data_IF_916697004608
#
_entry.id   IF_916697004608
#
_cell.length_a   1.000
_cell.length_b   1.000
_cell.length_c   1.000
_cell.angle_alpha   90.00
_cell.angle_beta   90.00
_cell.angle_gamma   90.00
#
_symmetry.space_group_name_H-M   'P 1'
#
loop_
_entity.id
_entity.type
_entity.pdbx_description
1 polymer ?
#
# COMPACT_ATOMS: atom_id res chain seq x y z
N UNK A 1 27.03 0.42 26.72
CA UNK A 1 25.50 0.06 26.19
C UNK A 1 25.17 -0.36 25.28
N UNK A 2 25.16 -1.54 25.26
CA UNK A 2 25.16 -2.92 24.30
C UNK A 2 23.85 -2.49 23.79
N UNK A 3 23.67 -2.19 22.43
CA UNK A 3 21.86 -2.43 21.60
C UNK A 3 22.01 -3.77 21.52
N UNK A 4 20.68 -3.84 22.10
CA UNK A 4 19.67 -5.65 21.50
C UNK A 4 19.41 -5.75 20.03
N UNK A 5 20.32 -6.33 19.41
CA UNK A 5 20.17 -6.50 18.42
C UNK A 5 18.88 -7.58 17.73
N UNK A 6 17.53 -7.03 17.33
CA UNK A 6 16.78 -7.78 17.06
C UNK A 6 17.12 -9.15 15.69
N UNK A 7 16.80 -10.29 16.46
CA UNK A 7 17.44 -11.76 15.72
C UNK A 7 15.96 -12.13 15.34
N UNK A 8 16.19 -11.96 13.77
CA UNK A 8 15.15 -12.53 12.98
C UNK A 8 15.09 -14.36 13.08
N UNK A 9 14.68 -15.15 12.96
CA UNK A 9 14.14 -16.16 12.40
C UNK A 9 15.11 -16.84 11.23
N UNK A 10 15.03 -17.60 11.56
CA UNK A 10 15.70 -18.13 9.64
C UNK A 10 14.53 -18.47 8.61
N UNK A 11 14.43 -17.99 7.96
CA UNK A 11 12.84 -17.75 7.09
C UNK A 11 13.12 -18.17 5.45
N UNK A 12 14.85 -19.03 5.66
CA UNK A 12 15.14 -19.82 4.05
C UNK A 12 13.84 -20.82 3.69
N UNK A 13 12.96 -21.24 4.53
CA UNK A 13 11.98 -22.02 4.02
C UNK A 13 11.08 -21.44 3.18
N UNK A 14 10.67 -20.10 3.31
CA UNK A 14 9.90 -19.39 2.28
C UNK A 14 10.75 -19.31 0.88
N UNK A 15 12.15 -19.59 0.75
CA UNK A 15 13.00 -19.24 -0.33
C UNK A 15 12.44 -20.19 -1.39
N UNK A 16 12.28 -21.40 -0.83
CA UNK A 16 12.30 -22.51 -1.43
C UNK A 16 10.71 -23.38 -1.39
N UNK A 17 9.74 -22.58 -1.00
CA UNK A 17 8.09 -22.68 -1.27
C UNK A 17 7.58 -23.14 -2.19
N UNK A 18 8.31 -22.96 -3.21
CA UNK A 18 7.61 -23.17 -4.35
C UNK A 18 8.80 -24.32 -5.83
N UNK A 19 8.42 -25.61 -5.12
CA UNK A 19 9.19 -26.71 -5.67
C UNK A 19 8.82 -26.67 -7.14
N UNK A 20 10.09 -27.41 -8.36
CA UNK A 20 9.43 -26.98 -9.84
C UNK A 20 8.74 -26.08 -9.74
N UNK A 21 9.63 -24.76 -9.91
CA UNK A 21 9.24 -23.59 -10.09
C UNK A 21 10.80 -22.68 -10.10
N UNK A 22 10.92 -21.77 -10.99
CA UNK A 22 12.65 -21.08 -11.26
C UNK A 22 11.36 -19.57 -11.25
N UNK A 23 12.65 -18.50 -10.78
CA UNK A 23 12.07 -16.98 -11.21
C UNK A 23 12.85 -16.52 -12.66
N UNK A 24 11.83 -15.99 -13.38
CA UNK A 24 12.32 -15.05 -14.69
C UNK A 24 12.21 -13.68 -14.85
N UNK A 25 12.48 -13.16 -15.32
CA UNK A 25 12.70 -11.86 -15.78
C UNK A 25 12.62 -11.43 -17.03
N UNK A 26 11.07 -11.04 -17.45
CA UNK A 26 10.81 -10.26 -18.61
C UNK A 26 11.14 -8.73 -18.63
N UNK A 27 12.09 -8.54 -19.58
CA UNK A 27 12.82 -7.01 -19.65
C UNK A 27 11.72 -6.14 -20.66
N UNK A 28 11.67 -4.86 -20.08
CA UNK A 28 10.65 -4.11 -20.70
C UNK A 28 11.31 -3.64 -22.39
N UNK A 29 10.68 -3.06 -23.19
CA UNK A 29 11.10 -2.17 -24.11
C UNK A 29 11.39 -0.90 -24.14
N UNK A 30 10.39 -0.55 -23.63
CA UNK A 30 10.77 0.85 -23.53
C UNK A 30 11.24 1.73 -22.53
N UNK A 31 11.76 1.03 -21.52
CA UNK A 31 12.33 1.36 -20.56
C UNK A 31 13.16 0.13 -20.27
N UNK A 32 14.76 0.22 -20.79
CA UNK A 32 15.67 -0.76 -20.62
C UNK A 32 16.11 -1.00 -19.06
N UNK A 33 15.84 -0.57 -18.22
CA UNK A 33 15.91 -0.94 -16.79
C UNK A 33 15.00 -1.42 -16.06
N UNK A 34 13.57 -2.03 -16.73
CA UNK A 34 12.15 -2.33 -16.25
C UNK A 34 12.84 -4.02 -16.34
N UNK A 35 12.83 -4.55 -15.32
CA UNK A 35 12.70 -6.40 -15.70
C UNK A 35 11.40 -6.65 -14.44
N UNK A 36 10.72 -7.33 -15.13
CA UNK A 36 9.55 -7.71 -14.44
C UNK A 36 9.36 -9.74 -14.47
N UNK A 37 9.15 -9.48 -12.42
CA UNK A 37 9.83 -11.26 -12.11
C UNK A 37 8.34 -11.49 -12.31
N UNK A 38 8.29 -12.61 -13.04
CA UNK A 38 7.38 -13.97 -12.74
C UNK A 38 7.79 -15.06 -12.15
N UNK A 39 7.21 -16.40 -11.89
CA UNK A 39 7.74 -17.31 -12.01
C UNK A 39 6.95 -18.38 -12.58
N UNK A 40 7.81 -19.26 -12.73
CA UNK A 40 7.84 -20.30 -13.97
C UNK A 40 8.46 -21.49 -13.65
N UNK A 41 6.70 -22.72 -13.62
CA UNK A 41 6.28 -23.39 -13.86
C UNK A 41 7.02 -24.68 -14.66
N UNK A 42 7.71 -25.47 -14.69
CA UNK A 42 7.97 -26.38 -15.28
C UNK A 42 6.99 -27.81 -15.14
N UNK A 43 6.74 -28.14 -16.71
CA UNK A 43 5.15 -29.56 -16.19
C UNK A 43 6.07 -30.19 -16.57
N UNK A 44 5.11 -31.74 -16.10
CA UNK A 44 5.96 -33.22 -16.49
C UNK A 44 6.05 -32.70 -18.23
N UNK A 45 5.29 -32.81 -18.88
CA UNK A 45 5.17 -32.52 -20.59
C UNK A 45 6.15 -32.10 -21.11
N UNK A 46 6.79 -31.08 -20.27
CA UNK A 46 7.92 -29.83 -20.64
C UNK A 46 7.39 -28.75 -21.26
N UNK A 47 6.01 -27.96 -20.88
CA UNK A 47 5.40 -27.63 -20.95
C UNK A 47 6.10 -26.11 -19.65
N UNK A 48 6.42 -24.67 -20.02
CA UNK A 48 6.18 -23.81 -19.02
C UNK A 48 5.22 -22.78 -18.98
N UNK A 49 4.50 -22.77 -17.30
CA UNK A 49 3.65 -22.15 -17.32
C UNK A 49 4.08 -20.86 -16.20
N UNK A 50 3.75 -19.58 -16.81
CA UNK A 50 4.07 -18.56 -16.38
C UNK A 50 2.96 -17.89 -14.69
N UNK A 51 3.46 -17.76 -13.87
CA UNK A 51 2.28 -17.44 -12.80
C UNK A 51 2.93 -15.74 -12.45
N UNK A 52 1.95 -15.51 -11.71
CA UNK A 52 2.44 -14.00 -10.98
C UNK A 52 3.12 -13.94 -9.88
N UNK A 53 3.90 -13.55 -9.29
CA UNK A 53 4.56 -13.80 -8.37
C UNK A 53 4.51 -12.50 -7.50
N UNK A 54 4.62 -12.79 -6.31
CA UNK A 54 4.76 -11.31 -5.33
C UNK A 54 5.78 -11.03 -4.80
N UNK A 55 6.53 -11.85 -4.13
CA UNK A 55 7.68 -12.48 -3.59
C UNK A 55 8.95 -11.62 -3.43
N UNK A 56 8.76 -10.52 -4.97
CA UNK A 56 9.53 -9.97 -4.97
C UNK A 56 11.23 -10.69 -5.28
N UNK A 57 12.39 -10.05 -4.61
CA UNK A 57 13.74 -10.89 -4.71
C UNK A 57 14.16 -11.87 -3.79
N UNK A 58 12.92 -11.92 -2.38
CA UNK A 58 13.22 -13.24 -1.73
C UNK A 58 13.53 -14.14 -2.07
N UNK A 59 14.42 -14.91 -1.59
CA UNK A 59 14.72 -16.75 -2.17
C UNK A 59 15.13 -16.43 -3.91
N UNK A 60 15.38 -15.04 -4.26
CA UNK A 60 16.16 -15.55 -5.63
C UNK A 60 17.83 -15.52 -5.33
N UNK A 61 18.52 -16.81 -6.21
CA UNK A 61 19.67 -16.99 -5.96
C UNK A 61 20.47 -16.06 -6.62
N UNK A 62 19.88 -14.68 -7.59
CA UNK A 62 21.00 -14.07 -8.45
C UNK A 62 20.41 -12.55 -6.99
N UNK A 63 20.24 -12.64 -6.48
CA UNK A 63 19.56 -11.54 -5.24
C UNK A 63 20.26 -11.90 -3.84
N UNK A 64 20.96 -11.81 -3.01
CA UNK A 64 20.94 -11.64 -1.56
C UNK A 64 20.68 -10.96 -1.06
N UNK A 65 19.31 -11.11 -0.40
CA UNK A 65 18.54 -10.31 0.32
C UNK A 65 19.07 -10.79 1.77
N UNK A 66 18.95 -9.71 2.65
CA UNK A 66 19.02 -9.58 4.11
C UNK A 66 18.24 -8.61 4.73
N UNK A 67 17.49 -9.13 5.62
CA UNK A 67 15.87 -8.79 6.06
C UNK A 67 16.86 -7.36 7.06
N UNK A 68 17.72 -7.27 7.35
CA UNK A 68 18.46 -5.83 8.13
C UNK A 68 19.31 -5.08 7.42
N UNK A 69 19.49 -5.29 5.73
CA UNK A 69 19.80 -4.56 5.28
C UNK A 69 18.86 -3.66 4.19
N UNK A 70 17.36 -4.32 4.13
CA UNK A 70 16.32 -4.27 3.06
C UNK A 70 16.59 -4.55 1.71
N UNK A 71 15.58 -3.99 1.01
CA UNK A 71 15.68 -4.53 -0.49
C UNK A 71 15.92 -3.82 -1.31
N UNK A 72 16.66 -4.17 -2.71
CA UNK A 72 17.67 -3.43 -3.49
C UNK A 72 16.62 -2.28 -3.91
N UNK A 73 16.49 -0.93 -3.66
CA UNK A 73 15.92 -0.37 -4.15
C UNK A 73 15.40 0.20 -5.63
N UNK A 74 14.66 -1.20 -6.05
CA UNK A 74 14.63 -1.23 -7.57
C UNK A 74 14.06 0.23 -8.46
N UNK A 75 13.03 1.17 -8.10
CA UNK A 75 12.33 2.35 -9.01
C UNK A 75 13.54 3.33 -8.69
N UNK A 76 14.38 3.19 -7.76
CA UNK A 76 15.28 4.64 -7.08
C UNK A 76 15.72 5.33 -8.53
N UNK A 77 16.46 4.70 -9.79
CA UNK A 77 16.76 5.54 -11.02
C UNK A 77 15.52 6.18 -11.81
N UNK A 78 14.37 5.28 -11.60
CA UNK A 78 13.07 5.73 -12.48
C UNK A 78 12.62 7.01 -11.71
N UNK A 79 12.83 7.38 -10.13
CA UNK A 79 12.39 8.29 -9.63
C UNK A 79 13.31 9.40 -9.84
N UNK A 80 14.38 9.46 -9.82
CA UNK A 80 15.65 10.56 -10.26
C UNK A 80 15.55 10.66 -11.59
N UNK A 81 15.77 9.85 -12.31
CA UNK A 81 16.17 10.53 -13.97
C UNK A 81 14.54 11.11 -14.41
N UNK A 82 13.24 11.16 -13.53
CA UNK A 82 12.01 12.00 -14.47
C UNK A 82 12.71 13.31 -13.22
N UNK A 83 13.77 13.55 -12.59
CA UNK A 83 13.81 15.34 -12.06
C UNK A 83 12.59 16.51 -11.50
N UNK A 84 11.66 15.31 -10.86
CA UNK A 84 10.35 16.55 -10.33
C UNK A 84 10.44 15.78 -8.82
N UNK A 85 11.44 15.10 -8.08
CA UNK A 85 11.56 14.85 -6.87
C UNK A 85 13.04 15.70 -6.08
N UNK A 86 13.05 16.24 -5.16
CA UNK A 86 13.89 16.49 -4.26
C UNK A 86 14.02 16.17 -3.21
N UNK A 87 14.89 16.17 -2.71
CA UNK A 87 15.84 15.81 -0.94
C UNK A 87 15.61 16.98 -0.52
N UNK A 88 14.90 16.81 0.99
CA UNK A 88 15.16 17.47 1.99
C UNK A 88 15.44 16.38 3.45
N UNK A 89 15.38 17.41 4.37
CA UNK A 89 16.14 16.46 5.71
C UNK A 89 14.54 16.23 6.19
N UNK A 90 13.65 15.78 6.19
CA UNK A 90 12.53 14.87 6.56
C UNK A 90 12.03 15.68 8.03
N UNK A 91 11.12 14.78 8.18
CA UNK A 91 11.21 14.78 10.27
C UNK A 91 11.83 14.18 10.64
N UNK A 92 12.44 14.48 11.92
CA UNK A 92 13.13 13.74 13.02
C UNK A 92 12.01 12.94 13.53
N UNK A 93 12.00 12.01 13.58
CA UNK A 93 11.28 11.44 14.55
C UNK A 93 10.85 10.66 15.90
N UNK A 94 10.01 11.36 16.61
CA UNK A 94 10.03 11.40 17.90
C UNK A 94 9.09 10.58 18.69
N UNK A 95 9.32 10.61 20.28
CA UNK A 95 9.22 9.48 20.94
C UNK A 95 7.70 9.12 20.83
N UNK A 96 6.54 10.45 20.49
CA UNK A 96 5.02 9.43 20.19
C UNK A 96 4.67 8.47 19.44
N UNK A 97 5.75 8.69 18.21
CA UNK A 97 5.60 7.93 16.97
C UNK A 97 5.66 6.32 17.10
N UNK A 98 6.08 6.24 18.10
CA UNK A 98 6.41 4.38 18.66
C UNK A 98 5.83 4.73 20.30
N UNK A 99 4.57 5.67 20.67
CA UNK A 99 3.61 5.28 21.61
C UNK A 99 4.29 5.74 22.81
N UNK A 100 5.37 6.81 22.75
CA UNK A 100 5.87 7.11 24.06
C UNK A 100 6.22 8.08 24.75
N UNK A 101 5.45 8.61 25.99
CA UNK A 101 4.97 9.95 26.53
C UNK A 101 6.29 11.35 26.33
N UNK A 102 7.28 10.84 26.27
CA UNK A 102 8.40 11.26 26.44
C UNK A 102 9.90 10.83 26.12
N UNK A 103 11.35 11.30 25.81
CA UNK A 103 12.13 10.68 25.28
C UNK A 103 12.36 9.96 27.07
N UNK A 104 12.04 10.57 28.19
CA UNK A 104 12.70 9.76 29.28
C UNK A 104 11.72 8.42 29.59
N UNK A 105 10.72 8.85 29.09
CA UNK A 105 10.02 7.39 29.34
C UNK A 105 10.02 6.20 28.24
N UNK A 106 10.19 6.66 27.03
CA UNK A 106 10.72 5.83 26.36
C UNK A 106 12.59 4.96 26.69
N UNK A 107 12.95 6.05 26.86
CA UNK A 107 14.22 5.27 27.96
C UNK A 107 14.07 4.66 28.67
N UNK A 108 13.35 4.75 29.81
CA UNK A 108 12.72 4.05 31.15
C UNK A 108 11.57 2.65 30.73
N UNK A 109 10.98 2.66 29.95
CA UNK A 109 10.20 1.14 29.56
C UNK A 109 10.96 0.89 28.68
N UNK A 110 12.10 1.02 27.91
CA UNK A 110 13.26 0.05 27.15
C UNK A 110 14.19 -0.44 28.23
N UNK A 111 14.02 0.02 29.61
CA UNK A 111 15.29 -0.79 30.10
C UNK A 111 16.71 -0.25 30.19
N UNK A 112 17.51 -1.36 29.84
CA UNK A 112 18.84 -0.48 29.75
C UNK A 112 18.60 -1.00 27.72
N UNK A 113 17.70 -1.26 27.39
CA UNK A 113 18.12 -2.23 26.05
C UNK A 113 17.12 -1.13 25.16
N UNK A 114 18.02 -0.59 24.41
CA UNK A 114 17.58 0.28 23.35
C UNK A 114 16.73 -0.03 22.32
N UNK A 115 15.52 0.62 21.66
CA UNK A 115 15.00 0.08 20.21
C UNK A 115 15.49 0.55 19.25
N UNK A 116 15.95 -1.04 18.41
CA UNK A 116 17.10 -0.59 17.58
C UNK A 116 15.88 -0.17 15.91
N UNK A 117 16.49 1.27 15.50
CA UNK A 117 16.05 0.99 14.61
C UNK A 117 16.43 0.28 12.68
N UNK A 118 15.71 1.02 12.13
CA UNK A 118 16.47 -0.14 10.47
C UNK A 118 17.77 0.97 10.61
N UNK A 119 18.53 -0.86 10.56
CA UNK A 119 19.74 0.21 10.09
C UNK A 119 20.29 -0.15 8.77
N UNK A 120 19.70 -0.47 7.77
CA UNK A 120 19.63 -0.48 6.22
C UNK A 120 18.91 1.11 5.67
N UNK A 121 18.46 1.86 6.28
CA UNK A 121 18.05 2.93 5.90
C UNK A 121 19.15 4.60 6.05
N UNK A 122 19.59 4.37 4.69
CA UNK A 122 20.32 5.11 4.04
C UNK A 122 20.44 6.76 3.21
N UNK A 123 18.96 6.80 3.16
CA UNK A 123 18.70 7.68 1.77
C UNK A 123 18.01 9.01 2.87
N UNK A 124 17.72 10.37 1.92
CA UNK A 124 17.15 10.96 2.86
C UNK A 124 15.51 10.84 2.16
N UNK A 125 14.44 11.68 2.87
CA UNK A 125 13.28 11.45 2.12
C UNK A 125 12.97 12.21 0.79
N UNK A 126 12.46 11.82 -0.20
CA UNK A 126 11.82 12.37 -1.16
C UNK A 126 10.29 13.51 -0.93
N UNK A 127 10.67 13.88 -1.77
CA UNK A 127 9.18 14.88 -2.10
C UNK A 127 9.22 15.49 -3.28
N UNK A 128 7.40 15.97 -4.15
CA UNK A 128 7.52 16.47 -4.90
C UNK A 128 8.34 17.81 -5.33
N UNK A 129 9.12 18.18 -6.32
CA UNK A 129 9.89 19.72 -6.18
C UNK A 129 8.79 20.44 -6.72
N UNK A 130 8.73 22.11 -5.93
CA UNK A 130 7.83 22.77 -5.65
C UNK A 130 6.80 22.94 -7.46
N UNK A 131 5.53 23.18 -7.04
CA UNK A 131 4.63 23.40 -7.92
C UNK A 131 4.56 22.29 -8.92
N UNK A 132 5.30 20.91 -8.71
CA UNK A 132 4.75 19.43 -9.66
C UNK A 132 4.14 18.39 -8.63
N UNK A 133 3.51 17.81 -9.65
CA UNK A 133 2.98 16.89 -9.28
C UNK A 133 3.78 15.38 -9.38
N UNK A 134 4.37 14.59 -9.00
CA UNK A 134 4.75 13.17 -9.09
C UNK A 134 3.99 12.08 -9.14
N UNK A 135 2.66 11.80 -9.07
CA UNK A 135 2.00 10.95 -9.34
C UNK A 135 1.18 10.23 -10.72
N UNK A 136 1.55 9.24 -10.41
CA UNK A 136 0.91 8.40 -11.48
C UNK A 136 -0.54 8.68 -12.21
N UNK A 137 -1.08 9.35 -11.71
CA UNK A 137 -2.53 9.87 -11.76
C UNK A 137 -1.57 11.11 -13.16
N UNK A 138 -1.09 12.54 -12.52
CA UNK A 138 -0.58 13.42 -13.53
C UNK A 138 0.28 12.97 -14.17
N UNK A 139 1.32 11.90 -14.24
CA UNK A 139 1.97 11.25 -15.50
C UNK A 139 0.96 11.08 -16.75
N UNK A 140 0.11 9.83 -16.26
CA UNK A 140 -1.43 9.76 -17.31
C UNK A 140 -2.09 10.75 -17.71
N UNK A 141 -2.32 11.59 -17.47
CA UNK A 141 -3.00 12.70 -17.87
C UNK A 141 -2.05 13.53 -18.73
N UNK A 142 -1.36 14.02 -18.53
CA UNK A 142 0.13 14.16 -19.28
C UNK A 142 0.61 13.58 -20.70
N UNK A 143 -0.03 12.39 -20.81
CA UNK A 143 0.08 11.20 -21.83
C UNK A 143 1.72 10.34 -21.59
N UNK A 144 1.72 10.91 -20.51
CA UNK A 144 3.26 9.83 -20.21
C UNK A 144 3.36 8.58 -19.89
N UNK A 145 3.99 7.60 -20.28
CA UNK A 145 4.51 6.20 -19.68
C UNK A 145 5.57 6.14 -18.93
N UNK A 146 5.14 5.67 -17.49
CA UNK A 146 6.26 5.67 -16.54
C UNK A 146 6.52 4.57 -16.55
N UNK A 147 7.93 4.42 -16.17
CA UNK A 147 8.35 2.58 -15.94
C UNK A 147 7.78 2.03 -15.36
N UNK A 148 7.02 2.11 -14.58
CA UNK A 148 5.71 1.08 -13.70
C UNK A 148 4.80 1.12 -14.55
N UNK A 149 4.23 1.91 -15.38
CA UNK A 149 3.31 1.44 -16.39
C UNK A 149 3.36 0.60 -17.70
N UNK A 150 4.98 0.67 -17.52
CA UNK A 150 5.04 -0.37 -18.63
C UNK A 150 5.37 -1.65 -17.79
N UNK A 151 6.21 -1.85 -16.69
CA UNK A 151 6.70 -2.89 -16.05
C UNK A 151 4.86 -3.64 -15.99
N UNK A 152 3.67 -2.85 -14.99
CA UNK A 152 2.88 -3.33 -15.39
C UNK A 152 1.94 -4.07 -16.51
N UNK A 153 2.43 -3.66 -17.36
CA UNK A 153 1.55 -4.30 -18.80
C UNK A 153 2.28 -5.23 -19.06
N UNK A 154 3.65 -5.30 -18.66
CA UNK A 154 4.77 -7.19 -18.86
C UNK A 154 3.88 -8.00 -17.72
N UNK A 155 3.37 -7.78 -16.37
CA UNK A 155 2.69 -8.38 -15.64
C UNK A 155 2.05 -8.90 -15.53
N UNK A 156 0.76 -7.87 -16.30
CA UNK A 156 -0.49 -8.14 -16.11
C UNK A 156 -0.75 -9.11 -17.55
N UNK A 157 0.68 -9.40 -18.37
CA UNK A 157 0.28 -9.91 -19.18
C UNK A 157 1.04 -11.96 -19.20
N UNK A 158 1.64 -11.64 -17.82
CA UNK A 158 2.33 -13.09 -17.59
C UNK A 158 3.32 -13.39 -18.35
N UNK A 159 4.15 -11.94 -18.84
CA UNK A 159 5.01 -12.44 -19.82
C UNK A 159 4.82 -12.32 -21.26
N UNK A 160 3.84 -12.40 -22.14
CA UNK A 160 3.49 -12.96 -23.38
C UNK A 160 4.25 -11.65 -23.83
N UNK A 161 4.48 -11.75 -25.03
CA UNK A 161 4.97 -11.06 -26.14
C UNK A 161 3.70 -10.15 -26.74
N UNK A 162 2.50 -11.08 -27.23
CA UNK A 162 2.00 -10.34 -27.71
C UNK A 162 0.30 -11.20 -27.69
N UNK A 163 -0.60 -10.92 -27.79
CA UNK A 163 -1.93 -10.77 -28.09
C UNK A 163 -1.63 -12.12 -28.08
N UNK A 164 -2.49 -13.39 -28.44
CA UNK A 164 -2.93 -14.99 -28.47
C UNK A 164 -4.36 -15.30 -29.12
N UNK A 165 -4.12 -15.83 -30.25
CA UNK A 165 -5.83 -16.07 -30.86
C UNK A 165 -5.98 -17.64 -28.93
N UNK A 166 -6.95 -17.08 -28.54
CA UNK A 166 -7.56 -18.92 -27.44
C UNK A 166 -7.69 -19.88 -28.39
N UNK A 167 -7.18 -20.78 -28.10
CA UNK A 167 -7.52 -22.12 -28.47
C UNK A 167 -9.47 -22.40 -28.54
N UNK A 168 -10.15 -22.49 -29.39
CA UNK A 168 -11.80 -22.52 -29.10
C UNK A 168 -12.00 -23.66 -28.57
N UNK A 169 -11.49 -25.17 -28.95
CA UNK A 169 -11.90 -26.15 -28.44
C UNK A 169 -11.40 -26.81 -27.62
N UNK A 170 -9.84 -27.15 -27.39
CA UNK A 170 -9.11 -28.06 -26.82
C UNK A 170 -8.83 -27.16 -25.40
N UNK A 171 -9.77 -27.73 -24.36
CA UNK A 171 -9.33 -27.47 -22.62
C UNK A 171 -7.55 -28.05 -22.50
N UNK A 172 -6.74 -28.56 -23.11
CA UNK A 172 -5.93 -28.92 -23.04
C UNK A 172 -4.61 -28.03 -23.16
N UNK A 173 -4.72 -27.10 -24.19
CA UNK A 173 -4.13 -26.37 -24.66
C UNK A 173 -3.91 -25.12 -23.64
N UNK A 174 -2.86 -24.80 -23.41
CA UNK A 174 -2.48 -23.59 -22.37
C UNK A 174 -2.12 -22.40 -22.96
N UNK A 175 -3.08 -22.26 -23.96
CA UNK A 175 -4.01 -20.88 -24.43
C UNK A 175 -5.20 -21.00 -24.43
N UNK A 176 -5.86 -22.15 -24.05
CA UNK A 176 -6.97 -22.16 -23.65
C UNK A 176 -7.66 -20.98 -22.57
N UNK A 177 -8.66 -19.94 -22.62
CA UNK A 177 -9.15 -19.21 -22.21
C UNK A 177 -10.60 -19.07 -21.86
N UNK A 178 -11.21 -19.17 -20.55
CA UNK A 178 -12.69 -19.66 -20.60
C UNK A 178 -13.16 -18.32 -21.01
N UNK A 179 -14.01 -17.88 -21.87
CA UNK A 179 -15.13 -16.75 -22.14
C UNK A 179 -15.24 -15.52 -21.01
N UNK A 180 -16.11 -16.45 -20.32
CA UNK A 180 -16.63 -15.62 -18.97
C UNK A 180 -17.76 -14.80 -19.19
N UNK A 181 -17.45 -14.00 -18.12
CA UNK A 181 -18.78 -12.99 -18.23
C UNK A 181 -17.97 -11.84 -17.34
N UNK A 182 -17.88 -10.63 -18.38
CA UNK A 182 -17.16 -9.68 -17.24
C UNK A 182 -18.23 -8.25 -17.14
N UNK A 183 -19.89 -8.75 -17.17
CA UNK A 183 -20.44 -7.87 -16.92
C UNK A 183 -20.31 -6.46 -17.43
N UNK A 184 -19.72 -6.18 -18.76
CA UNK A 184 -19.44 -4.92 -19.34
C UNK A 184 -18.09 -4.24 -18.93
N UNK A 185 -17.11 -4.85 -18.67
CA UNK A 185 -15.31 -4.67 -18.35
C UNK A 185 -15.08 -4.59 -19.96
N UNK A 186 -14.11 -3.75 -19.72
CA UNK A 186 -13.16 -3.01 -21.14
C UNK A 186 -11.70 -4.02 -20.84
N UNK A 187 -11.63 -5.36 -20.53
CA UNK A 187 -10.60 -6.05 -21.02
C UNK A 187 -9.65 -6.68 -21.37
N UNK A 188 -8.83 -6.05 -22.11
CA UNK A 188 -8.19 -5.89 -23.42
C UNK A 188 -7.43 -7.86 -23.43
N UNK A 189 -7.20 -8.52 -25.14
CA UNK A 189 -6.69 -9.52 -25.18
C UNK A 189 -5.46 -9.87 -24.82
N UNK A 190 -4.65 -8.31 -24.20
CA UNK A 190 -3.45 -7.92 -24.30
C UNK A 190 -3.06 -6.40 -23.66
N UNK A 191 -2.53 -6.35 -22.32
CA UNK A 191 -2.40 -5.36 -21.79
C UNK A 191 -0.86 -4.08 -22.95
N UNK A 192 -1.27 -3.26 -22.94
CA UNK A 192 0.00 -2.36 -23.48
C UNK A 192 0.43 -1.14 -22.70
N UNK A 193 0.94 -0.26 -22.06
CA UNK A 193 1.31 0.41 -21.56
C UNK A 193 0.83 1.35 -21.88
N UNK A 194 0.75 2.16 -22.98
CA UNK A 194 -0.55 2.57 -23.33
C UNK A 194 -2.04 2.51 -22.65
N UNK A 195 -2.52 1.04 -22.87
CA UNK A 195 -3.90 0.45 -22.12
C UNK A 195 -3.69 1.05 -20.79
N UNK A 196 -2.76 1.03 -20.03
CA UNK A 196 -2.53 0.56 -18.19
C UNK A 196 -2.35 2.65 -18.07
N UNK A 197 -1.46 3.26 -18.83
CA UNK A 197 -1.92 4.59 -18.95
C UNK A 197 -3.30 5.53 -18.96
N UNK A 198 -3.88 4.73 -20.06
CA UNK A 198 -5.20 5.77 -19.74
C UNK A 198 -6.05 4.81 -19.00
N UNK A 199 -6.36 3.70 -18.39
CA UNK A 199 -7.12 3.27 -17.46
C UNK A 199 -6.89 4.21 -16.25
N UNK A 200 -5.38 4.60 -15.87
CA UNK A 200 -4.69 5.67 -14.68
C UNK A 200 -5.76 6.91 -15.10
N UNK A 201 -5.21 7.76 -16.48
CA UNK A 201 -5.77 8.58 -16.52
C UNK A 201 -7.28 8.97 -16.27
N UNK A 202 -8.13 8.28 -16.72
CA UNK A 202 -9.41 7.79 -16.45
C UNK A 202 -9.92 7.73 -15.16
N UNK A 203 -8.75 7.66 -14.45
CA UNK A 203 -9.28 6.90 -12.80
C UNK A 203 -10.19 5.88 -12.52
N UNK A 204 -10.03 4.61 -13.36
CA UNK A 204 -10.40 3.48 -13.43
C UNK A 204 -9.81 2.36 -12.95
N UNK A 205 -8.40 2.46 -12.83
CA UNK A 205 -6.95 1.81 -12.15
C UNK A 205 -6.18 3.01 -11.74
N UNK A 206 -5.29 2.64 -10.41
CA UNK A 206 -4.20 3.09 -9.69
C UNK A 206 -3.11 2.35 -9.74
N UNK A 207 -2.01 2.54 -9.72
CA UNK A 207 -0.39 2.31 -9.04
C UNK A 207 -0.40 2.83 -8.10
N UNK A 208 -0.39 2.11 -6.89
CA UNK A 208 0.20 2.69 -5.60
C UNK A 208 1.45 2.48 -5.55
N UNK A 209 2.05 3.47 -5.31
CA UNK A 209 3.58 3.46 -5.89
C UNK A 209 4.42 5.00 -5.24
N UNK A 210 4.13 5.16 -4.10
CA UNK A 210 5.02 5.83 -3.45
C UNK A 210 6.57 6.36 -3.42
N UNK A 211 7.14 7.77 -3.76
CA UNK A 211 8.35 7.81 -4.20
C UNK A 211 9.35 7.59 -3.15
N UNK A 212 9.15 7.38 -1.79
CA UNK A 212 10.11 6.80 -1.03
C UNK A 212 9.36 5.53 -0.71
N UNK A 213 9.45 4.86 -2.13
CA UNK A 213 9.02 3.37 -1.39
C UNK A 213 9.61 2.44 -3.12
N UNK A 214 11.15 3.09 -2.97
CA UNK A 214 11.14 2.22 -4.37
C UNK A 214 12.08 0.81 -4.25
N UNK A 215 11.96 0.07 -3.44
CA UNK A 215 11.74 -1.26 -2.96
C UNK A 215 10.78 -1.98 -3.49
N UNK A 216 9.39 -1.19 -4.38
CA UNK A 216 8.33 -1.96 -4.04
C UNK A 216 8.13 -2.09 -5.58
N UNK A 217 7.49 -3.24 -6.38
CA UNK A 217 7.33 -4.01 -7.42
C UNK A 217 6.11 -3.09 -8.42
N UNK A 218 5.61 -2.54 -9.09
CA UNK A 218 4.49 -1.81 -9.58
C UNK A 218 4.20 -2.89 -9.85
N UNK A 219 2.34 -2.66 -9.24
CA UNK A 219 1.16 -3.06 -9.56
C UNK A 219 0.39 -2.59 -10.08
N UNK A 220 -0.55 -3.08 -10.75
CA UNK A 220 -1.75 -1.80 -10.84
C UNK A 220 -3.78 -2.75 -10.15
N UNK A 221 -4.03 -2.02 -9.74
CA UNK A 221 -5.24 -2.27 -9.10
C UNK A 221 -6.49 -1.74 -9.91
N UNK A 222 -7.50 -2.08 -11.13
CA UNK A 222 -8.01 -1.99 -11.59
C UNK A 222 -8.98 -2.86 -12.06
N UNK A 223 -10.41 -2.64 -12.64
CA UNK A 223 -11.64 -3.85 -12.74
C UNK A 223 -11.11 -4.35 -14.33
N UNK A 224 -10.19 -3.74 -14.92
CA UNK A 224 -9.66 -4.53 -16.25
C UNK A 224 -8.36 -4.98 -16.17
N UNK A 225 -7.90 -5.48 -14.82
CA UNK A 225 -6.59 -6.38 -14.57
C UNK A 225 -7.16 -7.44 -13.69
N UNK A 226 -5.77 -7.98 -13.79
CA UNK A 226 -5.99 -9.17 -12.26
C UNK A 226 -6.73 -9.11 -11.33
N UNK A 227 -7.48 -9.62 -10.77
CA UNK A 227 -7.81 -8.96 -9.60
C UNK A 227 -6.43 -9.41 -7.98
N UNK A 228 -6.53 -8.41 -7.32
CA UNK A 228 -6.06 -8.05 -6.90
C UNK A 228 -5.76 -8.17 -4.98
N UNK A 229 -5.11 -8.91 -3.99
CA UNK A 229 -5.68 -9.61 -2.64
C UNK A 229 -4.71 -8.81 -1.96
N UNK A 230 -5.32 -8.15 -0.72
CA UNK A 230 -4.60 -7.65 0.07
C UNK A 230 -4.35 -8.89 1.72
N UNK A 231 -3.11 -8.44 2.51
CA UNK A 231 -3.11 -9.31 3.62
C UNK A 231 -3.00 -8.08 4.27
N UNK A 232 -3.92 -8.11 6.03
CA UNK A 232 -3.73 -7.15 7.05
C UNK A 232 -2.46 -8.38 8.22
N UNK A 233 -1.63 -7.16 8.30
CA UNK A 233 -0.45 -7.57 9.62
C UNK A 233 -0.98 -6.51 10.45
N UNK A 234 0.24 -6.32 11.53
CA UNK A 234 0.73 -4.94 12.44
C UNK A 234 0.37 -6.46 13.69
N UNK A 235 0.89 -4.85 14.62
CA UNK A 235 1.58 -5.40 16.07
C UNK A 235 0.15 -4.90 16.78
N UNK A 236 -0.16 -5.37 17.91
CA UNK A 236 -1.03 -5.01 18.77
C UNK A 236 -0.23 -4.63 20.09
N UNK A 237 -1.64 -3.88 20.68
CA UNK A 237 -0.62 -4.09 22.42
C UNK A 237 -0.72 -4.76 23.78
N UNK A 238 -1.06 -5.93 22.86
CA UNK A 238 -1.37 -7.47 23.69
C UNK A 238 0.01 -8.66 23.07
N UNK A 239 0.09 -8.30 21.60
CA UNK A 239 1.14 -9.42 21.14
C UNK A 239 1.84 -8.89 19.84
N UNK A 240 2.98 -9.62 19.36
CA UNK A 240 3.56 -9.62 18.26
C UNK A 240 4.74 -8.59 18.21
N UNK A 241 6.05 -8.98 17.78
CA UNK A 241 7.23 -8.39 17.68
C UNK A 241 7.52 -7.77 16.55
N UNK A 242 8.47 -6.69 16.18
CA UNK A 242 8.96 -6.37 14.81
C UNK A 242 9.42 -7.63 13.64
N UNK A 243 9.83 -8.52 14.63
CA UNK A 243 10.97 -9.86 14.04
C UNK A 243 9.61 -10.64 13.43
N UNK A 244 8.42 -10.79 14.15
CA UNK A 244 7.09 -11.14 13.51
C UNK A 244 6.33 -10.68 12.70
N UNK A 245 6.40 -9.47 12.97
CA UNK A 245 5.39 -8.69 11.58
C UNK A 245 6.75 -8.95 10.55
N UNK A 246 7.88 -8.44 10.41
CA UNK A 246 8.43 -8.83 8.94
C UNK A 246 8.48 -10.40 8.17
N UNK A 247 7.98 -11.36 9.51
CA UNK A 247 8.11 -12.35 8.86
C UNK A 247 6.57 -12.65 8.27
N UNK A 248 5.41 -12.24 9.31
CA UNK A 248 4.27 -12.75 8.61
C UNK A 248 4.28 -12.00 7.16
N UNK A 249 5.13 -10.61 7.18
CA UNK A 249 5.04 -9.83 5.63
C UNK A 249 5.42 -10.53 4.31
N UNK A 250 6.70 -11.20 4.78
CA UNK A 250 6.80 -11.94 4.21
C UNK A 250 6.10 -13.43 3.57
N UNK A 251 5.49 -14.25 4.76
CA UNK A 251 4.98 -15.57 4.19
C UNK A 251 3.47 -15.00 3.34
N UNK A 252 2.97 -13.57 3.68
CA UNK A 252 2.02 -12.84 3.15
C UNK A 252 2.20 -12.98 1.37
N UNK A 253 3.69 -12.43 1.31
CA UNK A 253 3.88 -11.92 0.03
C UNK A 253 4.82 -13.31 -0.88
N UNK A 254 4.85 -14.74 -0.25
CA UNK A 254 5.05 -15.79 -0.37
C UNK A 254 3.52 -16.43 -0.95
N UNK A 255 2.73 -16.34 -0.08
CA UNK A 255 1.88 -16.96 -1.07
C UNK A 255 0.61 -16.30 -1.72
N UNK A 256 1.01 -15.06 -2.60
CA UNK A 256 0.46 -14.19 -3.33
C UNK A 256 -0.36 -12.75 -2.56
N UNK A 257 0.06 -12.84 -1.85
CA UNK A 257 -0.39 -11.22 -1.12
C UNK A 257 0.01 -10.14 -2.30
N UNK A 258 -0.78 -9.11 -2.83
CA UNK A 258 -0.65 -8.23 -3.74
C UNK A 258 -0.55 -7.29 -3.26
N UNK A 259 -0.91 -6.58 -1.99
CA UNK A 259 -0.67 -5.50 -1.26
C UNK A 259 -0.69 -6.20 0.06
N UNK A 260 0.09 -5.31 0.99
CA UNK A 260 0.26 -5.45 2.72
C UNK A 260 -0.33 -4.38 3.30
N UNK A 261 -1.23 -4.22 4.61
CA UNK A 261 -1.83 -2.77 5.32
C UNK A 261 -1.07 -3.52 6.51
N UNK A 262 -0.04 -2.40 7.07
CA UNK A 262 0.16 -2.36 8.68
C UNK A 262 -0.72 -1.89 9.34
N UNK A 263 -1.53 -2.45 10.19
CA UNK A 263 -2.74 -2.28 11.28
C UNK A 263 -2.13 -2.12 12.37
N UNK A 264 -0.60 -2.13 12.74
CA UNK A 264 -0.13 -2.06 13.84
C UNK A 264 -0.89 -1.37 15.03
N UNK A 265 -1.07 -1.42 16.21
CA UNK A 265 -1.58 -0.33 17.28
C UNK A 265 -0.74 -0.23 18.70
N UNK A 266 -0.55 0.16 19.66
CA UNK A 266 0.28 0.50 20.45
C UNK A 266 1.70 1.09 20.51
N UNK A 267 2.69 0.31 20.95
CA UNK A 267 3.98 0.46 20.81
C UNK A 267 4.84 0.43 19.54
N UNK A 268 5.79 1.42 18.92
CA UNK A 268 6.73 1.17 18.30
C UNK A 268 6.01 0.39 16.47
N UNK A 269 5.32 1.55 16.31
CA UNK A 269 4.26 1.99 15.51
C UNK A 269 5.22 2.09 14.71
N UNK A 270 5.82 3.56 14.48
CA UNK A 270 7.21 4.09 13.19
C UNK A 270 8.11 2.78 12.86
N UNK A 271 8.62 2.46 14.07
CA UNK A 271 9.58 1.23 13.75
C UNK A 271 9.67 -0.26 13.05
N UNK A 272 8.30 -0.62 13.93
CA UNK A 272 7.61 -2.13 12.97
C UNK A 272 7.48 -1.70 11.76
N UNK A 273 6.77 -0.40 10.76
CA UNK A 273 6.82 -0.32 9.79
C UNK A 273 7.64 -0.28 8.95
N UNK A 274 8.89 0.70 9.82
CA UNK A 274 10.58 0.80 8.92
C UNK A 274 11.00 -0.21 8.37
N UNK A 275 10.58 -1.37 9.60
CA UNK A 275 11.18 -2.57 8.95
C UNK A 275 10.54 -3.31 8.16
N UNK A 276 9.19 -3.01 7.75
CA UNK A 276 8.10 -4.21 7.33
C UNK A 276 8.32 -2.87 5.65
N UNK A 277 8.13 -2.02 5.04
CA UNK A 277 8.48 -0.86 4.05
C UNK A 277 9.85 -1.43 3.43
N UNK A 278 11.01 -1.39 3.98
CA UNK A 278 12.45 -1.76 3.78
C UNK A 278 12.52 -3.09 3.25
N UNK A 279 11.72 -4.02 3.69
CA UNK A 279 11.81 -5.46 3.38
C UNK A 279 10.66 -5.95 2.18
N UNK A 280 9.52 -4.85 1.59
CA UNK A 280 8.73 -5.31 1.32
C UNK A 280 8.87 -5.00 -0.63
N UNK A 281 8.56 -6.11 -1.31
CA UNK A 281 8.84 -5.73 -2.72
C UNK A 281 7.19 -5.30 -3.32
N UNK A 282 5.85 -5.17 -2.37
CA UNK A 282 4.47 -5.09 -2.64
C UNK A 282 4.13 -3.67 -2.12
N UNK A 283 3.15 -3.01 -2.69
CA UNK A 283 2.49 -2.13 -1.66
C UNK A 283 2.12 -2.28 0.02
N UNK A 284 2.66 -0.84 0.47
CA UNK A 284 2.52 -1.05 1.71
C UNK A 284 1.13 -0.44 2.30
N UNK A 285 -0.23 -0.35 2.62
CA UNK A 285 -1.09 0.63 3.33
C UNK A 285 -0.72 0.53 4.50
N UNK A 286 -1.96 1.86 5.14
CA UNK A 286 -2.28 1.97 6.87
C UNK A 286 -2.85 2.37 6.65
N UNK A 287 -3.84 2.70 8.44
CA UNK A 287 -4.89 3.70 8.38
C UNK A 287 -4.26 5.01 9.40
N UNK A 288 -3.70 5.95 8.83
CA UNK A 288 -3.10 6.65 9.97
C UNK A 288 -3.64 7.29 10.81
N UNK A 289 -5.16 7.34 11.08
CA UNK A 289 -5.76 7.39 12.09
C UNK A 289 -5.48 6.48 13.40
N UNK A 290 -4.66 5.38 13.35
CA UNK A 290 -4.73 4.43 14.55
C UNK A 290 -3.62 5.01 15.27
N UNK A 291 -2.40 5.20 14.42
CA UNK A 291 -1.07 5.64 14.85
C UNK A 291 -1.39 7.15 15.66
N UNK A 292 -2.20 8.24 14.31
CA UNK A 292 -2.70 9.57 15.49
C UNK A 292 -3.07 9.41 16.77
N UNK A 293 -4.04 8.69 16.98
CA UNK A 293 -4.88 8.08 18.04
C UNK A 293 -4.12 7.35 19.20
N UNK A 294 -2.97 6.87 19.19
CA UNK A 294 -1.38 6.60 20.46
C UNK A 294 -1.16 7.87 20.16
N UNK A 295 -0.58 8.79 19.21
CA UNK A 295 -0.23 10.22 19.98
C UNK A 295 -1.22 10.80 20.45
N UNK A 296 -2.32 10.77 20.36
CA UNK A 296 -3.90 11.49 21.36
C UNK A 296 -3.46 10.58 22.62
N UNK A 297 -2.82 9.53 22.97
CA UNK A 297 -3.10 8.71 24.00
C UNK A 297 -4.55 7.74 24.30
N UNK A 298 -4.51 7.33 22.78
CA UNK A 298 -6.11 6.31 23.13
C UNK A 298 -7.52 7.08 23.39
N UNK A 299 -7.78 8.35 23.31
CA UNK A 299 -8.43 8.96 23.32
C UNK A 299 -9.07 9.85 21.96
N UNK A 300 -9.88 9.23 21.43
CA UNK A 300 -10.09 10.02 20.25
C UNK A 300 -10.70 11.55 20.32
N UNK A 301 -11.39 12.07 21.11
CA UNK A 301 -11.33 13.58 21.35
C UNK A 301 -10.44 14.46 21.86
N UNK A 302 -9.27 13.74 21.63
CA UNK A 302 -8.14 14.83 21.60
C UNK A 302 -7.49 14.74 20.55
N UNK A 303 -7.83 14.19 19.54
CA UNK A 303 -7.17 14.00 18.22
C UNK A 303 -7.42 15.52 17.18
N UNK A 304 -6.44 15.49 17.25
CA UNK A 304 -6.49 17.53 16.02
C UNK A 304 -6.12 17.36 14.57
N UNK A 305 -6.49 18.22 13.38
CA UNK A 305 -5.53 18.10 12.17
C UNK A 305 -4.10 17.94 12.34
N UNK A 306 -3.51 18.74 13.00
CA UNK A 306 -1.88 19.00 13.08
C UNK A 306 -1.38 17.47 13.56
N UNK A 307 -1.93 17.01 14.64
CA UNK A 307 -1.81 15.41 15.07
C UNK A 307 -1.81 14.45 13.58
N UNK A 308 -2.55 14.60 13.00
CA UNK A 308 -3.10 13.62 11.84
C UNK A 308 -2.58 14.44 10.49
N UNK A 309 -2.21 15.54 10.40
CA UNK A 309 -1.30 15.85 9.44
C UNK A 309 0.28 15.37 9.32
N UNK A 310 1.12 15.87 10.54
CA UNK A 310 2.36 15.13 11.12
C UNK A 310 2.43 13.66 11.17
N UNK A 311 1.13 12.53 11.05
CA UNK A 311 1.34 11.58 11.23
C UNK A 311 1.00 11.32 9.61
N UNK A 312 0.76 11.69 8.90
CA UNK A 312 0.53 11.58 7.32
C UNK A 312 1.72 11.57 6.69
N UNK A 313 2.26 12.94 7.51
CA UNK A 313 3.82 13.34 6.54
C UNK A 313 4.93 12.54 6.81
N UNK A 314 5.03 11.97 8.36
CA UNK A 314 5.68 10.77 8.77
C UNK A 314 5.91 9.86 7.79
N UNK A 315 4.37 8.96 7.94
CA UNK A 315 4.08 7.98 6.96
C UNK A 315 4.82 7.86 5.47
N UNK A 316 4.25 9.36 4.89
CA UNK A 316 4.65 9.36 3.66
C UNK A 316 6.16 9.44 3.03
N UNK A 317 6.84 10.41 4.36
CA UNK A 317 8.65 9.69 4.25
C UNK A 317 9.02 8.64 4.26
N UNK A 318 7.93 7.63 4.97
CA UNK A 318 8.26 6.26 5.33
C UNK A 318 8.06 5.78 3.99
N UNK A 319 7.45 5.99 3.40
CA UNK A 319 6.96 5.27 1.72
C UNK A 319 5.87 4.29 1.77
N UNK A 320 4.74 5.17 2.95
CA UNK A 320 3.54 4.18 2.74
C UNK A 320 2.45 4.75 1.36
N UNK A 321 2.58 3.75 0.72
CA UNK A 321 1.51 3.43 -1.05
C UNK A 321 0.45 4.45 -0.90
N UNK A 322 -0.27 3.78 -0.31
CA UNK A 322 -1.40 4.13 0.17
C UNK A 322 -2.04 4.60 1.76
N UNK A 323 -3.11 5.26 1.50
CA UNK A 323 -3.84 5.46 3.32
C UNK A 323 -5.40 5.37 3.14
N UNK A 324 -5.65 4.15 3.96
CA UNK A 324 -7.01 4.13 4.63
C UNK A 324 -7.61 5.76 5.11
N UNK A 325 -8.56 6.22 4.96
CA UNK A 325 -8.67 7.44 5.00
C UNK A 325 -10.33 7.98 5.01
N UNK A 326 -10.72 7.61 6.48
CA UNK A 326 -12.05 7.60 6.68
C UNK A 326 -13.06 8.78 6.56
N UNK A 327 -13.09 9.54 5.79
CA UNK A 327 -13.11 11.17 5.56
C UNK A 327 -14.83 11.07 5.18
N UNK A 328 -15.52 9.95 4.75
CA UNK A 328 -16.70 9.67 4.74
C UNK A 328 -17.47 9.78 5.92
N UNK A 329 -17.09 9.45 7.23
CA UNK A 329 -17.80 9.52 8.17
C UNK A 329 -18.01 10.85 8.50
N UNK A 330 -19.32 11.42 8.03
CA UNK A 330 -20.03 12.54 8.42
C UNK A 330 -20.60 12.97 9.83
N UNK A 331 -20.65 13.77 10.05
CA UNK A 331 -21.07 14.57 11.29
C UNK A 331 -23.30 13.91 11.34
N UNK A 332 -23.54 13.93 10.15
CA UNK A 332 -24.94 13.81 9.79
C UNK A 332 -25.05 12.39 9.69
N UNK A 333 -24.14 11.54 9.61
CA UNK A 333 -24.81 10.21 8.93
C UNK A 333 -24.38 9.14 10.54
N UNK A 334 -23.92 9.24 11.47
CA UNK A 334 -23.51 9.07 12.82
C UNK A 334 -25.01 8.53 13.72
N UNK A 335 -25.98 9.42 13.67
CA UNK A 335 -27.47 8.91 14.29
C UNK A 335 -28.19 7.93 13.07
N UNK A 336 -27.88 7.94 11.91
CA UNK A 336 -28.46 6.67 10.94
C UNK A 336 -27.62 5.24 11.39
N UNK A 337 -26.48 5.37 12.27
CA UNK A 337 -26.51 4.18 12.56
C UNK A 337 -26.83 3.38 14.13
N UNK A 338 -27.81 4.18 14.99
CA UNK A 338 -28.31 4.22 16.05
C UNK A 338 -29.73 2.68 15.66
N UNK A 339 -29.98 2.78 14.65
CA UNK A 339 -30.95 1.59 14.59
C UNK A 339 -30.14 0.36 13.78
N UNK A 340 -29.18 0.18 13.75
CA UNK A 340 -28.31 -0.83 13.54
C UNK A 340 -28.22 -1.86 14.31
N UNK A 341 -28.36 -3.21 14.05
CA UNK A 341 -27.59 -4.36 14.74
C UNK A 341 -26.43 -4.44 15.18
N UNK A 342 -25.28 -4.23 14.34
CA UNK A 342 -23.96 -4.46 14.98
C UNK A 342 -23.48 -2.86 14.96
N UNK A 343 -24.28 -1.84 14.55
CA UNK A 343 -23.69 -0.25 15.15
C UNK A 343 -22.53 -0.39 14.12
N UNK A 344 -21.33 0.82 14.23
CA UNK A 344 -20.43 0.67 13.52
C UNK A 344 -19.02 -0.15 13.52
N UNK A 345 -18.83 -0.66 12.92
CA UNK A 345 -18.18 -2.30 13.27
C UNK A 345 -16.50 -1.59 12.37
N UNK A 346 -16.30 -0.36 11.90
CA UNK A 346 -15.44 0.15 11.33
C UNK A 346 -14.06 0.72 12.88
N UNK A 347 -12.79 -0.13 12.54
CA UNK A 347 -12.29 0.75 14.06
C UNK A 347 -11.91 2.29 13.56
N UNK A 348 -11.35 2.41 12.22
CA UNK A 348 -11.72 4.09 12.09
C UNK A 348 -12.17 5.03 12.02
N UNK A 349 -13.60 4.26 11.55
CA UNK A 349 -15.19 4.64 11.38
C UNK A 349 -15.66 5.13 12.91
N UNK A 350 -15.57 4.01 13.91
CA UNK A 350 -15.92 4.81 15.18
C UNK A 350 -15.58 5.59 16.13
N UNK A 351 -13.62 5.51 15.67
CA UNK A 351 -12.75 6.80 16.34
C UNK A 351 -13.27 7.96 15.47
N UNK A 352 -13.81 8.11 14.39
CA UNK A 352 -14.11 9.50 14.10
C UNK A 352 -15.83 9.74 14.29
N UNK A 353 -16.34 8.84 14.45
CA UNK A 353 -17.95 8.99 14.95
C UNK A 353 -18.06 9.59 16.22
N UNK A 354 -16.91 9.07 17.02
CA UNK A 354 -16.48 9.05 18.53
C UNK A 354 -16.26 10.61 18.86
N UNK A 355 -15.43 11.12 17.70
CA UNK A 355 -14.44 12.99 17.82
C UNK A 355 -15.45 13.57 17.28
N UNK A 356 -16.67 13.04 16.55
CA UNK A 356 -17.78 14.31 15.80
C UNK A 356 -18.42 14.56 16.69
N UNK A 357 -18.71 13.27 17.75
CA UNK A 357 -19.50 13.65 18.47
C UNK A 357 -19.56 14.37 19.92
N UNK A 358 -18.07 14.14 20.82
CA UNK A 358 -17.65 14.79 21.58
C UNK A 358 -17.17 16.23 21.19
N UNK A 359 -17.21 16.64 20.24
CA UNK A 359 -17.10 18.00 19.69
C UNK A 359 -18.17 18.93 18.98
N UNK A 360 -19.22 18.08 18.67
CA UNK A 360 -20.39 18.28 17.97
C UNK A 360 -20.17 18.61 16.40
N UNK A 361 -18.90 18.67 16.00
CA UNK A 361 -18.25 19.04 14.36
C UNK A 361 -18.35 18.08 13.38
N UNK A 362 -18.34 18.56 12.25
CA UNK A 362 -18.17 17.94 10.98
C UNK A 362 -16.66 17.39 11.25
N UNK A 363 -16.24 15.73 10.59
CA UNK A 363 -15.08 15.23 10.38
C UNK A 363 -14.32 15.98 10.05
N UNK A 364 -12.98 16.49 10.79
CA UNK A 364 -11.84 16.90 10.50
C UNK A 364 -11.17 16.33 9.28
N UNK A 365 -11.28 15.14 8.91
CA UNK A 365 -10.61 14.81 7.48
C UNK A 365 -11.33 14.76 6.43
N UNK A 366 -12.67 15.39 6.05
CA UNK A 366 -13.57 15.28 5.28
C UNK A 366 -13.14 17.01 5.40
N UNK A 367 -13.20 18.18 6.21
CA UNK A 367 -12.90 19.29 5.98
C UNK A 367 -11.45 19.51 5.65
N UNK A 368 -10.34 19.11 5.83
CA UNK A 368 -9.32 19.20 5.84
C UNK A 368 -8.93 18.48 4.46
N UNK A 369 -9.56 17.57 3.80
CA UNK A 369 -9.39 16.44 2.76
C UNK A 369 -8.61 17.12 1.49
N UNK A 370 -8.82 18.78 1.30
CA UNK A 370 -7.86 19.31 -0.25
C UNK A 370 -6.65 19.26 0.29
N UNK A 371 -6.14 19.64 1.59
CA UNK A 371 -4.89 19.80 2.02
C UNK A 371 -4.15 18.21 2.36
N UNK A 372 -5.09 17.06 3.00
CA UNK A 372 -4.44 16.05 2.84
C UNK A 372 -4.35 15.45 1.02
N UNK A 373 -4.81 16.01 0.17
CA UNK A 373 -4.47 15.83 -1.14
C UNK A 373 -3.09 16.77 -1.40
N UNK A 374 -3.10 17.36 -1.02
CA UNK A 374 -1.59 18.26 -1.72
C UNK A 374 -0.57 17.93 -0.65
N UNK A 375 -0.67 16.82 0.47
CA UNK A 375 0.19 16.00 1.00
C UNK A 375 0.25 14.91 0.00
N UNK A 376 -0.61 13.85 0.10
CA UNK A 376 -0.34 13.27 -0.91
C UNK A 376 -0.31 12.88 -2.41
N UNK A 377 -0.17 13.61 -3.24
CA UNK A 377 0.54 14.65 -4.19
C UNK A 377 1.69 14.50 -4.49
N UNK A 378 2.09 15.12 -3.08
CA UNK A 378 3.87 15.29 -2.81
C UNK A 378 4.87 14.04 -2.98
N UNK A 379 3.74 13.50 -2.83
CA UNK A 379 4.64 11.67 -2.49
C UNK A 379 4.34 10.59 -3.76
N UNK A 380 3.54 10.92 -3.94
CA UNK A 380 2.64 9.65 -5.00
C UNK A 380 1.89 8.69 -4.09
N UNK A 381 1.31 9.26 -2.95
CA UNK A 381 0.13 8.19 -1.94
C UNK A 381 -1.13 7.92 -2.27
N UNK A 382 -1.59 7.10 -3.00
CA UNK A 382 -2.98 6.56 -3.23
C UNK A 382 -4.06 6.82 -1.91
N UNK A 383 -5.32 7.35 -2.40
CA UNK A 383 -6.14 7.24 -1.78
C UNK A 383 -7.00 5.93 -1.81
N UNK A 384 -7.02 5.78 -0.52
CA UNK A 384 -8.37 4.13 -0.12
C UNK A 384 -9.39 4.59 0.84
N UNK A 385 -10.54 5.36 0.12
CA UNK A 385 -11.83 6.15 0.71
C UNK A 385 -12.35 4.88 1.56
N UNK A 386 -12.04 5.18 3.25
CA UNK A 386 -12.53 4.30 3.67
C UNK A 386 -14.32 4.05 4.29
N UNK A 387 -14.34 2.72 4.40
CA UNK A 387 -15.83 2.62 4.57
C UNK A 387 -15.93 2.49 6.05
N UNK A 388 -16.27 4.36 6.81
CA UNK A 388 -15.86 3.65 8.23
C UNK A 388 -17.74 3.34 8.56
N UNK A 389 -18.57 3.83 7.54
CA UNK A 389 -20.03 3.41 8.01
C UNK A 389 -19.98 2.21 6.96
N UNK A 390 -19.38 1.21 6.78
CA UNK A 390 -19.68 -0.40 6.42
C UNK A 390 -20.76 -1.52 7.23
N UNK A 391 -21.36 -2.06 6.75
CA UNK A 391 -22.12 -3.08 7.81
C UNK A 391 -21.25 -4.04 8.36
N UNK A 392 -21.88 -4.43 9.22
CA UNK A 392 -21.18 -5.45 10.42
C UNK A 392 -22.25 -6.57 9.98
N UNK A 393 -23.50 -6.70 9.99
CA UNK A 393 -24.50 -8.07 9.59
C UNK A 393 -24.78 -7.69 8.41
N UNK A 394 -25.68 -8.85 7.80
CA UNK A 394 -26.34 -8.65 6.68
C UNK A 394 -27.42 -8.20 7.05
N UNK A 395 -28.46 -7.25 8.29
CA UNK A 395 -29.01 -6.79 8.98
C UNK A 395 -29.00 -5.61 8.48
N UNK A 396 -27.65 -4.95 8.77
CA UNK A 396 -27.15 -3.38 8.39
C UNK A 396 -26.90 -3.31 7.15
N UNK A 397 -26.91 -4.46 5.86
CA UNK A 397 -26.47 -3.90 4.95
C UNK A 397 -27.26 -3.16 3.88
N UNK A 398 -26.89 -2.14 2.91
CA UNK A 398 -27.53 -1.28 1.86
C UNK A 398 -28.47 -0.08 2.79
N UNK A 399 -28.05 -0.01 4.11
CA UNK A 399 -28.63 0.52 4.87
C UNK A 399 -28.46 2.33 4.17
N UNK A 400 -29.11 3.72 5.08
CA UNK A 400 -29.03 4.77 4.36
C UNK A 400 -27.66 5.29 4.80
N UNK A 401 -27.11 4.60 6.24
CA UNK A 401 -25.93 5.09 6.37
C UNK A 401 -24.59 4.95 5.46
N UNK A 402 -24.50 3.08 4.81
CA UNK A 402 -23.73 2.66 4.07
C UNK A 402 -23.79 3.92 2.78
N UNK A 403 -24.97 4.17 1.99
CA UNK A 403 -25.19 4.13 1.13
C UNK A 403 -24.77 6.13 1.10
N UNK A 404 -25.27 6.64 2.23
CA UNK A 404 -24.80 8.26 2.64
C UNK A 404 -23.18 7.99 2.65
N UNK A 405 -22.78 7.51 2.78
CA UNK A 405 -21.02 7.03 3.28
C UNK A 405 -20.80 7.06 1.75
N UNK A 406 -20.95 6.09 1.19
CA UNK A 406 -20.51 5.92 -0.41
C UNK A 406 -20.97 7.08 -1.38
N UNK A 407 -21.84 7.72 -1.17
CA UNK A 407 -21.94 8.88 -1.86
C UNK A 407 -21.27 10.01 -2.30
N UNK A 408 -20.52 10.67 -0.46
CA UNK A 408 -19.87 11.36 -0.04
C UNK A 408 -18.42 10.83 -0.72
N UNK A 409 -17.97 9.45 -0.72
CA UNK A 409 -16.72 8.89 -1.19
C UNK A 409 -16.80 9.32 -2.55
N UNK A 410 -17.46 9.45 -3.44
CA UNK A 410 -17.84 9.63 -4.83
C UNK A 410 -17.82 11.06 -4.96
N UNK A 411 -18.26 12.32 -4.21
CA UNK A 411 -17.96 13.40 -4.09
C UNK A 411 -15.81 13.75 -3.62
N UNK A 412 -15.79 12.84 -3.05
CA UNK A 412 -14.28 13.02 -2.17
C UNK A 412 -13.51 12.63 -3.65
N UNK A 413 -13.78 11.49 -3.68
CA UNK A 413 -12.75 10.85 -5.36
C UNK A 413 -12.88 11.69 -6.23
N UNK A 414 -14.09 12.69 -6.86
CA UNK A 414 -13.67 13.87 -7.66
C UNK A 414 -12.42 14.92 -7.23
N UNK A 415 -12.46 15.56 -5.88
CA UNK A 415 -11.88 16.07 -5.00
C UNK A 415 -10.65 15.81 -5.76
N UNK A 416 -10.11 14.75 -4.64
CA UNK A 416 -8.92 14.15 -5.09
C UNK A 416 -8.09 13.85 -6.41
N UNK A 417 -9.26 13.49 -7.48
CA UNK A 417 -8.54 13.88 -9.02
C UNK A 417 -8.51 15.20 -9.54
N UNK A 418 -9.27 16.32 -8.81
CA UNK A 418 -8.73 17.49 -9.33
C UNK A 418 -7.08 17.93 -8.81
N UNK A 419 -6.59 17.52 -7.98
CA UNK A 419 -5.40 16.98 -7.35
C UNK A 419 -4.38 16.08 -7.95
N UNK A 420 -5.43 15.37 -8.81
CA UNK A 420 -4.22 14.37 -9.07
C UNK A 420 -3.92 13.09 -8.56
N UNK A 421 -4.55 13.07 -7.25
CA UNK A 421 -4.20 12.20 -6.39
C UNK A 421 -5.38 10.65 -6.54
#
# INVERSE_FOLDING_TARGET
MSSFKLEFKDSTYLDTAFPGSERIYIRGKLHPSVRVPLREVLTKDGARVRVYDTRGPWGDADWLCDVRQGLGPLRLEWILDRSDTVEYDGRTVRPEDNGYLSFKHAAQSQGRMRLESFPGLKRSPRKAAPGLAVTQLAYARKGIITPEMEFIAIRENLGREQAYEAARDDRSDLRFQHPGESFGAAIPKYITPEFVRDEVARGRAIIPANINHPESEPMIIGRNFLVKINSNIGNSAISSSIEDEVEKMRWSITWGADTVMDLSTGRNIHETREWILRNSPVPIGTVPIYQALEKAGGRPEELTWEMYRDTLLEQAEQGVDYFTIHAGVRLRYVPLTVKRRTGIVSRGGSILAKWCLAHHQENFLYTHFEEICEIMRAYDISFSLGDGLRPGSIADANDEAQLGELATLGELTKIAWKHDC
#
